data_IF_021139065850
#
_entry.id   IF_021139065850
#
_cell.length_a   1.000
_cell.length_b   1.000
_cell.length_c   1.000
_cell.angle_alpha   90.00
_cell.angle_beta   90.00
_cell.angle_gamma   90.00
#
_symmetry.space_group_name_H-M   'P 1'
#
loop_
_entity.id
_entity.type
_entity.pdbx_description
1 polymer ?
#
# COMPACT_ATOMS: atom_id res chain seq x y z
N UNK A 1 -0.35 -8.23 -6.60
CA UNK A 1 0.59 -8.66 -5.28
C UNK A 1 0.30 -6.87 -5.07
N UNK A 2 0.22 -6.52 -4.15
CA UNK A 2 -0.06 -4.65 -3.87
C UNK A 2 1.47 -3.94 -3.58
N UNK A 3 1.58 -3.53 -3.82
CA UNK A 3 3.31 -2.12 -3.95
C UNK A 3 3.40 -2.62 -2.43
N UNK A 4 2.54 -2.17 -1.87
CA UNK A 4 2.71 -2.49 0.16
C UNK A 4 3.56 -3.59 0.23
N UNK A 5 2.96 -4.66 0.06
CA UNK A 5 3.38 -6.42 -0.38
C UNK A 5 4.69 -6.47 -0.75
N UNK A 6 4.97 -5.81 -2.23
CA UNK A 6 6.73 -5.78 -2.53
C UNK A 6 7.48 -4.96 -1.68
N UNK A 7 7.14 -4.22 -1.59
CA UNK A 7 8.29 -3.49 -0.58
C UNK A 7 8.27 -3.93 0.67
N UNK A 8 7.43 -4.16 1.71
CA UNK A 8 7.83 -5.24 2.92
C UNK A 8 8.88 -6.18 2.51
N UNK A 9 8.29 -7.16 1.21
CA UNK A 9 8.75 -8.01 0.80
C UNK A 9 10.74 -7.57 0.88
N UNK A 10 10.51 -6.78 -0.07
CA UNK A 10 12.49 -6.14 -0.37
C UNK A 10 12.75 -5.90 0.96
N UNK A 11 12.13 -5.60 1.93
CA UNK A 11 12.68 -4.85 3.33
C UNK A 11 12.91 -6.52 4.18
N UNK A 12 12.66 -7.29 3.91
CA UNK A 12 12.62 -8.62 4.89
C UNK A 12 11.42 -8.70 5.76
N UNK A 13 10.63 -8.00 5.18
CA UNK A 13 9.29 -7.57 6.37
C UNK A 13 7.95 -8.56 6.08
N UNK A 14 7.12 -8.49 7.37
CA UNK A 14 5.75 -9.08 7.15
C UNK A 14 4.77 -7.79 7.32
N UNK A 15 3.96 -7.23 6.55
CA UNK A 15 2.63 -6.23 6.54
C UNK A 15 2.12 -6.70 8.20
N UNK A 16 1.61 -6.44 8.89
CA UNK A 16 0.46 -6.67 9.69
C UNK A 16 -0.90 -6.77 8.93
N UNK A 17 -1.70 -8.00 9.43
CA UNK A 17 -2.92 -8.14 9.42
C UNK A 17 -3.40 -6.63 9.01
N UNK A 18 -3.80 -6.10 9.97
CA UNK A 18 -4.73 -4.93 9.58
C UNK A 18 -4.46 -3.98 8.21
N UNK A 19 -3.02 -3.97 8.46
CA UNK A 19 -2.38 -3.05 7.01
C UNK A 19 -3.09 -3.58 5.71
N UNK A 20 -2.78 -4.84 5.49
CA UNK A 20 -3.45 -5.35 4.20
C UNK A 20 -4.92 -5.24 4.28
N UNK A 21 -5.99 -5.18 5.44
CA UNK A 21 -7.08 -4.88 5.45
C UNK A 21 -7.70 -3.56 4.96
N UNK A 22 -6.45 -2.77 5.66
CA UNK A 22 -6.96 -1.39 5.07
C UNK A 22 -6.55 -1.38 3.65
N UNK A 23 -5.44 -1.96 3.10
CA UNK A 23 -5.04 -2.13 1.44
C UNK A 23 -6.25 -2.23 0.48
N UNK A 24 -6.76 -3.62 1.34
CA UNK A 24 -7.77 -4.26 0.68
C UNK A 24 -9.22 -3.29 0.51
N UNK A 25 -9.54 -3.22 1.53
CA UNK A 25 -10.59 -2.27 1.39
C UNK A 25 -11.04 -0.71 0.86
N UNK A 26 -9.62 0.03 1.08
CA UNK A 26 -9.11 1.01 -0.20
C UNK A 26 -9.59 0.85 -1.55
N UNK A 27 -8.79 -0.28 -2.43
CA UNK A 27 -8.68 -0.70 -3.69
C UNK A 27 -10.45 -0.87 -4.05
N UNK A 28 -10.95 -1.60 -3.10
CA UNK A 28 -12.42 -1.72 -3.37
C UNK A 28 -13.59 -0.27 -2.89
N UNK A 29 -12.51 0.75 -2.67
CA UNK A 29 -13.34 2.35 -2.74
C UNK A 29 -14.02 2.20 -1.57
N UNK A 30 -13.66 1.86 -0.26
CA UNK A 30 -14.39 1.71 0.71
C UNK A 30 -13.94 3.28 1.61
N UNK A 31 -14.85 3.73 2.18
CA UNK A 31 -14.37 4.35 3.72
C UNK A 31 -13.93 4.22 4.69
N UNK A 32 -13.51 4.34 5.80
CA UNK A 32 -13.15 3.43 7.32
C UNK A 32 -12.33 4.57 7.71
N UNK A 33 -12.25 3.64 9.19
CA UNK A 33 -11.58 4.76 10.32
C UNK A 33 -10.57 3.34 10.40
N UNK A 34 -9.29 4.06 10.78
CA UNK A 34 -7.82 3.23 10.99
C UNK A 34 -7.66 3.88 12.63
N UNK A 35 -7.41 2.42 13.70
CA UNK A 35 -7.26 3.03 15.06
C UNK A 35 -6.54 1.63 15.21
N UNK A 36 -5.26 2.28 15.42
CA UNK A 36 -3.98 1.96 15.60
C UNK A 36 -3.17 2.49 16.52
N UNK A 37 -2.28 1.65 17.41
CA UNK A 37 -1.31 2.43 18.55
C UNK A 37 -0.70 2.68 18.06
N UNK A 38 0.38 4.02 18.82
CA UNK A 38 1.76 4.44 17.88
C UNK A 38 3.25 3.32 17.37
N UNK A 39 3.96 3.26 17.01
CA UNK A 39 4.19 2.09 15.93
C UNK A 39 3.98 1.14 15.42
N UNK A 40 2.76 0.54 15.45
CA UNK A 40 1.88 -0.06 14.69
C UNK A 40 2.18 -0.06 13.31
N UNK A 41 2.83 1.16 12.43
CA UNK A 41 2.97 0.85 11.17
C UNK A 41 1.48 1.49 10.73
N UNK A 42 0.74 2.30 11.18
CA UNK A 42 -0.47 2.84 10.69
C UNK A 42 -0.36 3.88 9.27
N UNK A 43 1.24 4.58 9.28
CA UNK A 43 1.92 5.18 8.22
C UNK A 43 1.72 4.34 6.93
N UNK A 44 2.34 3.43 7.10
CA UNK A 44 2.78 2.34 6.01
C UNK A 44 1.19 1.74 5.75
N UNK A 45 -0.05 1.70 6.41
CA UNK A 45 -1.13 1.10 6.36
C UNK A 45 -1.79 1.92 5.42
N UNK A 46 -1.87 3.31 5.96
CA UNK A 46 -2.59 4.44 5.02
C UNK A 46 -2.00 4.97 3.57
N UNK A 47 -0.44 5.36 3.73
CA UNK A 47 -0.12 5.29 2.47
C UNK A 47 0.34 4.57 0.99
N UNK A 48 0.24 3.20 2.19
CA UNK A 48 0.64 2.31 0.00
C UNK A 48 -0.64 1.88 0.22
N UNK A 49 -2.24 2.33 1.37
CA UNK A 49 -3.81 2.10 0.72
C UNK A 49 -3.98 3.11 -0.38
N UNK A 50 -2.96 4.63 -0.44
CA UNK A 50 -3.13 5.86 -1.41
C UNK A 50 -2.53 5.11 -2.44
N UNK A 51 -1.23 4.90 -2.65
CA UNK A 51 -0.47 4.44 -3.58
C UNK A 51 -1.14 3.59 -4.46
N UNK A 52 -2.24 2.48 -3.70
CA UNK A 52 -2.31 1.46 -4.64
C UNK A 52 -3.27 1.80 -5.41
N UNK A 53 -4.25 2.91 -4.47
CA UNK A 53 -5.73 3.51 -5.47
C UNK A 53 -5.12 4.59 -6.08
N UNK A 54 -4.52 5.44 -5.89
CA UNK A 54 -4.36 6.51 -6.50
C UNK A 54 -3.06 6.60 -7.54
N UNK A 55 -2.03 5.76 -7.19
CA UNK A 55 -0.81 5.83 -8.02
C UNK A 55 -0.97 5.18 -9.50
N UNK A 56 -0.55 6.62 -10.70
CA UNK A 56 -0.85 6.19 -11.99
C UNK A 56 0.76 5.60 -12.44
N UNK A 57 0.11 4.27 -13.11
CA UNK A 57 1.43 4.03 -14.51
C UNK A 57 2.36 4.58 -14.67
N UNK A 58 3.63 5.01 -14.46
CA UNK A 58 4.72 5.60 -15.40
C UNK A 58 4.50 4.92 -16.51
N UNK A 59 4.51 6.12 -17.69
CA UNK A 59 4.27 4.93 -19.21
C UNK A 59 5.90 4.63 -19.27
N UNK A 60 5.85 3.26 -19.74
CA UNK A 60 7.34 3.07 -19.96
C UNK A 60 7.68 3.90 -20.81
N UNK A 61 8.91 4.35 -20.19
CA UNK A 61 10.18 5.25 -22.05
C UNK A 61 10.53 4.15 -22.86
N UNK A 62 9.45 4.10 -23.83
CA UNK A 62 10.28 3.64 -24.96
C UNK A 62 10.93 4.44 -25.34
N UNK A 63 12.38 3.53 -24.99
CA UNK A 63 13.64 4.01 -25.64
C UNK A 63 13.85 3.59 -26.94
N UNK A 64 13.13 4.99 -27.82
CA UNK A 64 13.46 4.76 -29.21
C UNK A 64 14.91 5.05 -29.27
N UNK A 65 15.91 3.73 -30.13
CA UNK A 65 17.41 4.24 -29.85
C UNK A 65 18.12 3.48 -29.43
#
# INVERSE_FOLDING_TARGET
MSLGSTWFARRGWTPFAFQKSVWASTARGESGLLHATTGAGKTYAVWFAALNRFARPTPALTASG
#
